data_IF_255361552516
#
_entry.id   IF_255361552516
#
_cell.length_a   1.000
_cell.length_b   1.000
_cell.length_c   1.000
_cell.angle_alpha   90.00
_cell.angle_beta   90.00
_cell.angle_gamma   90.00
#
_symmetry.space_group_name_H-M   'P 1'
#
loop_
_entity.id
_entity.type
_entity.pdbx_description
1 polymer ?
#
# COMPACT_ATOMS: atom_id res chain seq x y z
N UNK A 1 -26.85 23.41 -29.63
CA UNK A 1 -25.95 23.80 -28.02
C UNK A 1 -25.81 22.74 -27.46
N UNK A 2 -24.04 22.13 -27.30
CA UNK A 2 -24.03 20.73 -26.78
C UNK A 2 -24.67 20.99 -25.08
N UNK A 3 -24.70 19.68 -24.77
CA UNK A 3 -24.84 19.50 -23.09
C UNK A 3 -24.51 18.20 -22.96
N UNK A 4 -23.36 17.88 -22.65
CA UNK A 4 -23.03 16.72 -21.73
C UNK A 4 -23.66 15.88 -20.82
N UNK A 5 -24.55 15.01 -20.67
CA UNK A 5 -24.77 13.90 -19.55
C UNK A 5 -24.22 13.17 -18.83
N UNK A 6 -23.49 13.45 -18.22
CA UNK A 6 -23.13 13.02 -17.18
C UNK A 6 -23.26 11.61 -17.25
N UNK A 7 -22.47 10.62 -17.86
CA UNK A 7 -22.37 9.08 -17.56
C UNK A 7 -21.43 8.59 -16.60
N UNK A 8 -21.54 8.81 -15.51
CA UNK A 8 -20.99 7.98 -14.38
C UNK A 8 -21.78 7.07 -13.28
N UNK A 9 -22.96 7.15 -13.91
CA UNK A 9 -23.77 6.22 -12.83
C UNK A 9 -23.56 4.43 -13.55
N UNK A 10 -23.24 3.57 -11.85
CA UNK A 10 -22.82 2.44 -12.41
C UNK A 10 -21.79 2.00 -11.10
N UNK A 11 -22.23 2.18 -9.73
CA UNK A 11 -21.50 1.30 -8.60
C UNK A 11 -22.22 0.47 -8.70
N UNK A 12 -22.56 -0.69 -9.41
CA UNK A 12 -22.69 -2.02 -9.08
C UNK A 12 -21.01 -2.51 -9.21
N UNK A 13 -20.97 -3.44 -8.29
CA UNK A 13 -19.64 -4.26 -7.51
C UNK A 13 -19.42 -4.70 -9.29
N UNK A 14 -18.24 -4.15 -9.84
CA UNK A 14 -17.88 -5.02 -10.98
C UNK A 14 -17.21 -5.83 -11.00
N UNK A 15 -17.02 -7.00 -11.66
CA UNK A 15 -16.60 -7.96 -11.17
C UNK A 15 -15.02 -8.27 -11.80
N UNK A 16 -14.36 -8.29 -11.28
CA UNK A 16 -12.96 -8.28 -11.35
C UNK A 16 -12.37 -9.61 -11.46
N UNK A 17 -11.31 -9.21 -13.20
CA UNK A 17 -10.53 -10.10 -13.52
C UNK A 17 -9.77 -10.69 -12.85
N UNK A 18 -8.77 -12.06 -12.81
CA UNK A 18 -8.29 -13.00 -12.40
C UNK A 18 -7.20 -12.17 -11.35
N UNK A 19 -6.18 -11.29 -12.52
CA UNK A 19 -5.66 -10.21 -12.08
C UNK A 19 -5.49 -9.47 -11.17
N UNK A 20 -6.51 -8.52 -11.17
CA UNK A 20 -7.17 -7.60 -9.93
C UNK A 20 -7.39 -8.33 -8.65
N UNK A 21 -8.01 -9.47 -8.85
CA UNK A 21 -9.10 -9.98 -7.82
C UNK A 21 -7.57 -11.37 -6.75
N UNK A 22 -6.83 -11.35 -8.05
CA UNK A 22 -4.97 -11.48 -6.86
C UNK A 22 -4.90 -10.31 -6.40
N UNK A 23 -4.62 -9.49 -6.84
CA UNK A 23 -4.24 -8.32 -6.00
C UNK A 23 -4.88 -7.82 -5.20
N UNK A 24 -6.33 -8.04 -5.05
CA UNK A 24 -7.23 -7.31 -4.09
C UNK A 24 -7.08 -8.42 -3.15
N UNK A 25 -6.87 -9.80 -3.12
CA UNK A 25 -6.85 -11.04 -2.62
C UNK A 25 -5.61 -10.58 -1.54
N UNK A 26 -4.71 -10.05 -1.90
CA UNK A 26 -3.38 -10.06 -0.95
C UNK A 26 -3.83 -8.82 -0.27
N UNK A 27 -4.38 -8.17 -0.44
CA UNK A 27 -4.64 -6.87 0.94
C UNK A 27 -5.17 -7.46 2.38
N UNK A 28 -6.10 -8.32 2.19
CA UNK A 28 -6.47 -8.47 3.05
C UNK A 28 -5.04 -9.10 4.45
N UNK A 29 -4.24 -10.40 4.33
CA UNK A 29 -3.00 -10.50 4.87
C UNK A 29 -2.12 -9.40 5.58
N UNK A 30 -2.31 -8.15 4.38
CA UNK A 30 -1.42 -6.70 4.94
C UNK A 30 -2.12 -6.23 5.76
N UNK A 31 -3.35 -5.52 5.53
CA UNK A 31 -3.86 -5.03 6.44
C UNK A 31 -4.00 -5.73 7.95
N UNK A 32 -4.04 -6.84 7.92
CA UNK A 32 -3.90 -7.33 9.35
C UNK A 32 -2.52 -7.25 10.22
N UNK A 33 -1.51 -7.57 8.99
CA UNK A 33 0.09 -6.70 9.63
C UNK A 33 -0.39 -5.78 9.84
N UNK A 34 -0.67 -4.76 9.29
CA UNK A 34 -0.92 -2.98 9.39
C UNK A 34 -1.53 -3.04 11.23
N UNK A 35 -2.47 -3.51 11.21
CA UNK A 35 -3.14 -3.41 12.55
C UNK A 35 -2.33 -4.42 13.53
N UNK A 36 -1.66 -4.96 13.27
CA UNK A 36 -0.68 -5.31 13.94
C UNK A 36 0.54 -3.96 14.45
N UNK A 37 1.41 -4.12 13.37
CA UNK A 37 2.10 -2.85 13.80
C UNK A 37 1.00 -1.49 14.11
N UNK A 38 -0.26 -1.21 14.22
CA UNK A 38 -0.62 -0.18 15.16
C UNK A 38 -0.85 -0.25 16.35
N UNK A 39 -1.12 -1.33 16.68
CA UNK A 39 -1.26 -2.03 18.19
C UNK A 39 -0.17 -1.81 18.98
N UNK A 40 1.03 -2.40 18.38
CA UNK A 40 2.71 -1.68 18.93
C UNK A 40 2.91 -0.47 19.15
N UNK A 41 2.42 0.28 18.41
CA UNK A 41 2.71 1.96 18.45
C UNK A 41 1.68 2.44 19.17
N UNK A 42 0.57 2.10 19.54
CA UNK A 42 -0.90 2.73 21.09
C UNK A 42 0.04 2.14 22.21
N UNK A 43 0.32 0.55 21.60
CA UNK A 43 1.26 0.39 23.27
C UNK A 43 2.63 1.09 23.90
N UNK A 44 3.68 1.69 22.82
CA UNK A 44 4.59 2.62 22.52
C UNK A 44 3.92 3.93 23.46
N UNK A 45 2.71 4.49 22.49
CA UNK A 45 2.30 5.71 23.00
C UNK A 45 1.64 5.54 24.62
N UNK A 46 1.41 4.52 25.22
CA UNK A 46 1.20 4.08 26.17
C UNK A 46 1.57 4.09 27.26
N UNK A 47 2.98 3.80 26.97
CA UNK A 47 4.63 3.78 27.89
C UNK A 47 4.46 2.38 28.68
N UNK A 48 2.99 1.63 27.43
CA UNK A 48 3.61 -0.07 28.10
C UNK A 48 4.76 -0.92 27.47
N UNK A 49 5.46 -0.80 28.22
CA UNK A 49 7.18 -1.82 27.84
C UNK A 49 7.57 -1.51 26.71
N UNK A 50 7.87 -0.11 26.96
CA UNK A 50 8.26 0.69 25.40
C UNK A 50 9.68 0.00 24.72
N UNK A 51 10.49 -0.08 25.29
CA UNK A 51 11.85 -1.02 24.94
C UNK A 51 11.31 -2.41 23.85
N UNK A 52 10.56 -3.40 24.87
CA UNK A 52 10.25 -4.20 24.18
C UNK A 52 9.49 -4.42 23.32
N UNK A 53 8.28 -3.50 23.46
CA UNK A 53 7.54 -3.29 22.35
C UNK A 53 7.75 -2.96 21.08
N UNK A 54 9.40 -1.52 20.78
CA UNK A 54 9.75 -1.06 20.05
C UNK A 54 10.51 -2.21 19.23
N UNK A 55 11.25 -3.28 19.83
CA UNK A 55 12.15 -4.33 19.36
C UNK A 55 10.83 -5.63 18.61
N UNK A 56 9.64 -5.47 19.33
CA UNK A 56 8.32 -6.54 18.36
C UNK A 56 7.80 -5.85 17.47
N UNK A 57 7.37 -4.15 17.45
CA UNK A 57 7.13 -3.27 16.09
C UNK A 57 8.48 -3.16 14.72
N UNK A 58 9.71 -3.34 15.21
CA UNK A 58 10.92 -3.56 14.27
C UNK A 58 10.08 -4.66 14.29
N UNK A 59 10.40 -6.12 14.35
CA UNK A 59 10.64 -7.15 13.66
C UNK A 59 9.31 -7.63 12.80
N UNK A 60 7.95 -7.06 13.40
CA UNK A 60 6.76 -7.07 12.82
C UNK A 60 7.14 -6.08 11.27
N UNK A 61 7.22 -5.09 11.46
CA UNK A 61 7.79 -3.83 10.28
C UNK A 61 8.67 -4.56 8.76
N UNK A 62 9.41 -5.41 9.59
CA UNK A 62 10.37 -6.17 8.67
C UNK A 62 9.67 -7.22 8.12
N UNK A 63 8.82 -8.29 9.37
CA UNK A 63 7.69 -8.95 7.93
C UNK A 63 6.85 -8.24 7.18
N UNK A 64 6.44 -7.06 7.55
CA UNK A 64 5.19 -6.47 6.83
C UNK A 64 6.21 -6.54 5.43
N UNK A 65 6.90 -5.56 5.44
CA UNK A 65 7.91 -4.98 4.07
C UNK A 65 8.49 -6.23 3.39
N UNK A 66 8.35 -7.07 3.80
CA UNK A 66 8.78 -8.78 2.98
C UNK A 66 8.07 -9.33 2.29
N UNK A 67 6.45 -8.45 3.00
CA UNK A 67 4.99 -9.43 1.79
C UNK A 67 4.94 -7.65 0.87
N UNK A 68 4.71 -6.73 1.89
CA UNK A 68 4.43 -5.64 1.12
C UNK A 68 5.06 -5.64 -0.16
N UNK A 69 6.12 -5.29 -0.06
CA UNK A 69 7.21 -5.29 -1.68
C UNK A 69 6.66 -6.05 -2.39
N UNK A 70 6.69 -7.68 -2.58
CA UNK A 70 6.11 -7.64 -4.24
C UNK A 70 4.87 -7.54 -4.29
N UNK A 71 3.81 -7.49 -3.25
CA UNK A 71 2.54 -6.42 -4.03
C UNK A 71 2.75 -5.24 -4.78
N UNK A 72 3.40 -4.68 -4.29
CA UNK A 72 3.51 -3.19 -4.86
C UNK A 72 4.62 -3.03 -5.98
N UNK A 73 5.90 -4.20 -6.03
CA UNK A 73 6.40 -5.28 -7.08
C UNK A 73 5.70 -5.00 -8.23
N UNK A 74 3.96 -5.71 -8.63
CA UNK A 74 3.47 -6.36 -9.10
C UNK A 74 2.51 -5.18 -9.84
N UNK A 75 2.16 -4.13 -8.64
CA UNK A 75 1.35 -2.55 -8.84
C UNK A 75 2.29 -1.80 -10.17
N UNK A 76 3.07 -1.79 -9.37
CA UNK A 76 4.18 -0.38 -10.08
C UNK A 76 4.75 -1.10 -11.49
N UNK A 77 5.24 -2.21 -11.19
CA UNK A 77 5.91 -2.94 -12.33
C UNK A 77 5.16 -3.57 -13.63
N UNK A 78 3.80 -3.65 -13.27
CA UNK A 78 2.49 -4.31 -14.38
C UNK A 78 1.44 -3.47 -14.19
N UNK A 79 0.71 -3.51 -13.35
CA UNK A 79 -1.04 -2.53 -13.37
C UNK A 79 -0.76 -1.14 -13.75
N UNK A 80 -0.08 -0.26 -12.88
CA UNK A 80 0.48 0.54 -13.45
C UNK A 80 1.05 1.56 -14.58
N UNK A 81 1.94 0.67 -14.94
CA UNK A 81 2.43 0.61 -16.32
C UNK A 81 1.60 0.43 -17.45
N UNK A 82 0.55 -0.97 -17.66
CA UNK A 82 -0.48 -1.02 -18.58
C UNK A 82 -1.61 0.21 -18.70
N UNK A 83 -1.91 0.63 -17.34
CA UNK A 83 -2.93 1.68 -17.17
C UNK A 83 -2.40 3.14 -17.97
N UNK A 84 -0.96 3.22 -17.51
CA UNK A 84 -0.73 4.67 -17.84
C UNK A 84 -0.32 4.97 -19.27
N UNK A 85 -0.29 3.56 -20.00
CA UNK A 85 -0.99 3.63 -21.61
C UNK A 85 -1.45 4.48 -21.84
N UNK A 86 -2.85 4.41 -20.96
CA UNK A 86 -4.32 4.71 -21.64
C UNK A 86 -4.48 6.36 -20.74
N UNK A 87 -4.20 6.52 -19.87
CA UNK A 87 -4.37 7.36 -18.95
C UNK A 87 -3.05 8.74 -18.82
N UNK A 88 -2.09 8.12 -18.90
CA UNK A 88 -0.76 8.72 -17.97
C UNK A 88 -0.24 8.58 -16.98
N UNK A 89 0.79 8.83 -16.82
CA UNK A 89 1.56 8.29 -15.41
C UNK A 89 2.23 9.31 -14.44
N UNK A 90 2.50 10.40 -15.34
CA UNK A 90 2.90 12.02 -14.32
C UNK A 90 1.79 12.84 -13.99
N UNK A 91 0.36 12.89 -14.00
CA UNK A 91 -0.40 13.12 -13.49
C UNK A 91 -1.91 12.11 -13.33
N UNK A 92 -3.05 12.24 -12.74
CA UNK A 92 -3.93 11.77 -12.34
C UNK A 92 -3.74 10.82 -11.23
N UNK A 93 -4.69 9.29 -11.60
CA UNK A 93 -4.57 8.40 -10.33
C UNK A 93 -3.65 8.10 -10.33
N UNK A 94 -2.76 7.16 -11.08
CA UNK A 94 -1.11 6.15 -10.88
C UNK A 94 -0.64 7.47 -10.12
N UNK A 95 -0.30 8.81 -10.62
CA UNK A 95 1.09 9.25 -10.18
C UNK A 95 0.50 9.66 -8.31
N UNK A 96 -1.00 9.85 -7.85
CA UNK A 96 -1.37 9.72 -6.60
C UNK A 96 -0.76 8.05 -6.22
N UNK A 97 -1.18 7.25 -6.56
CA UNK A 97 -0.74 5.56 -6.25
C UNK A 97 0.97 5.80 -5.95
N UNK A 98 1.16 6.15 -6.77
CA UNK A 98 2.96 6.03 -6.68
C UNK A 98 3.68 7.11 -6.06
N UNK A 99 3.02 8.16 -5.27
CA UNK A 99 3.46 9.08 -4.53
C UNK A 99 3.21 8.21 -3.40
N UNK A 100 1.88 7.91 -3.01
CA UNK A 100 1.42 7.08 -1.79
C UNK A 100 2.43 5.78 -1.25
N UNK A 101 3.26 5.26 -2.44
CA UNK A 101 3.74 3.99 -2.33
C UNK A 101 5.24 4.56 -1.89
N UNK A 102 5.74 5.54 -2.78
CA UNK A 102 7.13 6.27 -2.32
C UNK A 102 6.93 6.92 -0.80
N UNK A 103 5.79 7.38 -0.53
CA UNK A 103 5.65 7.84 0.93
C UNK A 103 5.43 6.88 1.99
N UNK A 104 4.52 5.83 1.67
CA UNK A 104 5.13 4.59 2.73
C UNK A 104 6.27 4.02 2.87
N UNK A 105 7.00 3.68 1.71
CA UNK A 105 8.29 3.48 1.65
C UNK A 105 9.69 4.36 2.53
N UNK A 106 9.50 5.65 2.42
CA UNK A 106 9.95 6.46 3.17
C UNK A 106 9.66 6.60 4.56
N UNK A 107 8.69 6.45 4.98
CA UNK A 107 8.48 6.30 6.16
C UNK A 107 9.02 4.68 7.04
N UNK A 108 8.54 4.26 6.43
CA UNK A 108 9.18 2.71 7.38
C UNK A 108 10.71 2.65 6.77
N UNK A 109 11.57 3.43 5.66
CA UNK A 109 12.71 2.96 5.33
C UNK A 109 13.27 3.76 6.38
N UNK A 110 12.74 4.93 6.32
CA UNK A 110 13.86 5.75 7.76
C UNK A 110 13.73 5.57 8.93
N UNK A 111 12.32 4.73 9.57
CA UNK A 111 12.11 3.78 10.37
C UNK A 111 13.35 2.99 10.85
N UNK A 112 13.11 1.82 9.53
CA UNK A 112 14.20 0.18 9.63
C UNK A 112 15.55 1.04 9.75
N UNK A 113 15.85 2.23 8.85
CA UNK A 113 17.62 2.63 8.88
C UNK A 113 17.66 2.65 10.45
N UNK A 114 17.30 3.69 10.93
CA UNK A 114 17.31 4.39 12.72
C UNK A 114 16.94 3.60 13.30
N UNK A 115 16.70 2.32 13.17
CA UNK A 115 16.25 0.92 14.04
C UNK A 115 17.55 0.12 14.02
N UNK A 116 18.07 0.14 13.34
CA UNK A 116 19.34 -0.73 12.82
C UNK A 116 20.44 -0.01 13.17
N UNK A 117 20.93 0.98 13.58
CA UNK A 117 22.39 1.55 14.27
C UNK A 117 22.37 0.94 15.08
N UNK A 118 23.60 0.70 14.68
CA UNK A 118 24.80 -0.05 15.39
C UNK A 118 25.34 0.24 17.19
N UNK A 119 25.05 0.20 17.94
CA UNK A 119 25.34 0.36 19.87
C UNK A 119 24.21 1.79 20.02
N UNK A 120 23.37 1.85 19.34
CA UNK A 120 22.41 3.31 19.65
C UNK A 120 21.61 2.77 20.51
N UNK A 121 21.16 3.18 21.55
CA UNK A 121 20.46 3.31 22.64
C UNK A 121 19.33 4.41 22.28
N UNK A 122 18.08 4.22 22.25
CA UNK A 122 17.02 4.95 22.05
C UNK A 122 16.30 5.73 23.04
N UNK A 123 16.43 7.12 23.82
CA UNK A 123 15.21 7.34 25.01
C UNK A 123 13.82 6.78 24.45
N UNK A 124 12.73 6.89 25.17
CA UNK A 124 11.20 6.80 25.23
C UNK A 124 10.72 7.41 24.00
N UNK A 125 11.54 8.78 24.36
CA UNK A 125 10.91 9.92 23.40
C UNK A 125 11.29 9.82 21.76
N UNK A 126 12.86 9.43 21.85
CA UNK A 126 12.86 8.75 19.94
C UNK A 126 12.01 7.79 19.87
N UNK A 127 12.03 6.97 20.46
CA UNK A 127 11.22 5.51 20.45
C UNK A 127 9.44 5.90 19.76
N UNK A 128 9.56 6.81 20.89
CA UNK A 128 7.96 7.50 20.35
C UNK A 128 7.81 8.18 18.85
N UNK A 129 8.68 8.91 18.96
CA UNK A 129 8.84 9.86 17.45
C UNK A 129 9.30 8.77 16.25
N UNK A 130 9.34 7.52 16.33
CA UNK A 130 9.55 6.55 15.57
C UNK A 130 8.57 5.93 15.15
N UNK A 131 8.13 5.01 16.25
CA UNK A 131 6.61 4.86 16.28
C UNK A 131 5.60 5.71 15.61
N UNK A 132 5.58 7.16 15.66
CA UNK A 132 4.87 7.77 14.79
C UNK A 132 4.96 7.58 13.31
N UNK A 133 6.12 7.52 12.84
CA UNK A 133 7.00 6.98 11.12
C UNK A 133 5.45 5.70 10.80
N UNK A 134 5.56 4.66 11.76
CA UNK A 134 4.74 3.61 11.35
C UNK A 134 3.38 3.68 11.47
N UNK A 135 2.81 4.76 11.96
CA UNK A 135 1.23 5.13 12.40
C UNK A 135 1.00 6.00 11.51
N UNK A 136 1.94 6.76 10.58
CA UNK A 136 1.69 7.65 9.37
C UNK A 136 1.89 6.47 8.33
N UNK A 137 2.82 5.56 8.31
CA UNK A 137 2.51 4.13 6.98
C UNK A 137 1.17 3.66 7.12
N UNK A 138 0.71 3.38 8.86
CA UNK A 138 -0.38 2.56 8.60
C UNK A 138 -1.38 3.31 8.14
N UNK A 139 -1.94 4.65 8.09
CA UNK A 139 -3.02 5.48 7.69
C UNK A 139 -2.75 5.76 6.45
N UNK A 140 -1.28 5.55 5.95
CA UNK A 140 -1.01 6.28 4.31
C UNK A 140 -1.49 4.70 3.55
N UNK A 141 -0.81 3.45 4.06
CA UNK A 141 -1.40 2.39 3.28
C UNK A 141 -2.97 1.96 3.45
N UNK A 142 -3.53 2.15 4.62
CA UNK A 142 -5.03 1.97 4.72
C UNK A 142 -5.79 2.53 3.47
N UNK A 143 -5.69 4.20 3.47
CA UNK A 143 -6.14 4.77 2.45
C UNK A 143 -5.64 4.28 1.09
N UNK A 144 -5.08 3.93 0.65
CA UNK A 144 -4.27 3.23 -0.53
C UNK A 144 -4.91 2.32 -0.85
N UNK A 145 -5.04 1.17 -0.10
CA UNK A 145 -5.83 0.13 -0.43
C UNK A 145 -7.04 0.54 -0.46
N UNK A 146 -7.94 0.91 0.22
CA UNK A 146 -9.62 1.46 0.08
C UNK A 146 -9.20 2.26 -1.63
N UNK A 147 -8.13 3.46 -1.83
CA UNK A 147 -8.61 3.74 -3.01
C UNK A 147 -8.22 2.59 -4.30
N UNK A 148 -7.52 1.47 -4.19
CA UNK A 148 -7.14 0.84 -5.25
C UNK A 148 -8.41 0.02 -5.44
N UNK A 149 -9.18 -0.72 -4.13
CA UNK A 149 -10.25 -1.58 -4.15
C UNK A 149 -11.32 -0.54 -4.90
N UNK A 150 -11.71 0.87 -4.77
CA UNK A 150 -13.08 1.28 -4.82
C UNK A 150 -12.39 2.20 -5.91
N UNK A 151 -11.63 2.22 -6.63
CA UNK A 151 -11.47 3.37 -7.61
C UNK A 151 -10.57 2.72 -8.44
N UNK A 152 -9.10 2.10 -8.31
CA UNK A 152 -8.72 2.05 -9.36
C UNK A 152 -8.71 0.65 -9.84
N UNK A 153 -8.70 -0.49 -9.16
CA UNK A 153 -9.72 -1.88 -9.98
C UNK A 153 -10.28 -2.20 -10.53
N UNK A 154 -11.70 -1.34 -10.32
CA UNK A 154 -13.09 -0.89 -10.93
C UNK A 154 -12.21 -0.29 -12.45
N UNK A 155 -11.90 0.43 -12.19
CA UNK A 155 -11.40 1.46 -12.80
C UNK A 155 -10.45 0.57 -14.19
N UNK A 156 -9.26 -0.11 -13.99
CA UNK A 156 -8.41 -0.76 -14.74
C UNK A 156 -9.42 -2.14 -15.24
N UNK A 157 -10.45 -2.66 -14.68
CA UNK A 157 -11.45 -3.29 -15.04
C UNK A 157 -12.19 -3.26 -16.20
N UNK A 158 -12.18 -2.04 -16.43
CA UNK A 158 -13.59 -1.29 -17.15
C UNK A 158 -12.69 -0.96 -18.73
N UNK A 159 -11.29 -0.37 -18.38
CA UNK A 159 -10.16 -0.04 -18.92
C UNK A 159 -9.70 -0.79 -20.07
N UNK A 160 -9.06 -2.26 -19.45
CA UNK A 160 -8.07 -3.15 -20.00
C UNK A 160 -9.67 -3.93 -20.98
N UNK A 161 -8.32 -4.22 -22.26
CA UNK A 161 -9.33 -5.42 -23.07
C UNK A 161 -9.04 -6.75 -22.20
N UNK A 162 -9.99 -7.77 -22.90
CA UNK A 162 -9.74 -8.86 -22.09
C UNK A 162 -8.23 -9.75 -22.36
N UNK A 163 -8.24 -8.87 -23.61
CA UNK A 163 -6.36 -10.15 -23.93
C UNK A 163 -5.28 -9.19 -22.58
N UNK A 164 -5.72 -7.83 -22.78
CA UNK A 164 -4.23 -6.84 -21.92
C UNK A 164 -4.77 -7.79 -20.02
N UNK A 165 -6.14 -8.00 -19.69
CA UNK A 165 -6.41 -8.72 -18.62
C UNK A 165 -5.68 -10.07 -18.49
N UNK A 166 -5.95 -10.79 -19.49
CA UNK A 166 -4.99 -12.25 -18.93
C UNK A 166 -3.51 -11.96 -18.98
N UNK A 167 -3.34 -10.52 -19.92
CA UNK A 167 -1.48 -10.67 -19.97
C UNK A 167 -1.57 -9.40 -18.53
N UNK A 168 -2.11 -9.30 -18.01
CA UNK A 168 -1.82 -8.75 -16.69
C UNK A 168 -1.50 -9.86 -15.53
N UNK A 169 -2.92 -11.04 -15.44
CA UNK A 169 -2.83 -11.83 -14.95
C UNK A 169 -1.55 -12.86 -14.88
N UNK A 170 -0.79 -13.28 -15.83
CA UNK A 170 0.25 -13.63 -16.51
C UNK A 170 1.72 -12.70 -15.45
N UNK A 171 1.52 -11.70 -16.07
CA UNK A 171 2.81 -10.88 -15.26
C UNK A 171 2.58 -10.85 -13.87
N UNK A 172 1.90 -10.37 -13.60
CA UNK A 172 1.88 -10.44 -11.63
C UNK A 172 2.41 -11.71 -10.99
N UNK A 173 2.09 -12.72 -11.55
CA UNK A 173 2.65 -14.26 -11.05
C UNK A 173 3.99 -14.07 -11.46
N UNK A 174 4.42 -13.60 -12.33
CA UNK A 174 6.52 -13.81 -12.73
C UNK A 174 6.95 -13.05 -12.01
N UNK A 175 6.24 -12.27 -10.85
CA UNK A 175 7.03 -11.47 -9.94
C UNK A 175 7.09 -12.26 -8.52
#
# INVERSE_FOLDING_TARGET
MNGCLSAFGGAGEVELCSGLKQLKEEHPPLLSQLDGLLEAVRKIERGEYIKETFFELTEKTKLFIADLGPHSDREEGVLFEMMGEYIGRTSGPIAVMEYEHDRAKDLIGTYLTKAAEEGAEFSEDEIRGMADRIKEAYYTLTEHFAKEENVLFPMAQRMLSEEEKEELYRRIREI
#
